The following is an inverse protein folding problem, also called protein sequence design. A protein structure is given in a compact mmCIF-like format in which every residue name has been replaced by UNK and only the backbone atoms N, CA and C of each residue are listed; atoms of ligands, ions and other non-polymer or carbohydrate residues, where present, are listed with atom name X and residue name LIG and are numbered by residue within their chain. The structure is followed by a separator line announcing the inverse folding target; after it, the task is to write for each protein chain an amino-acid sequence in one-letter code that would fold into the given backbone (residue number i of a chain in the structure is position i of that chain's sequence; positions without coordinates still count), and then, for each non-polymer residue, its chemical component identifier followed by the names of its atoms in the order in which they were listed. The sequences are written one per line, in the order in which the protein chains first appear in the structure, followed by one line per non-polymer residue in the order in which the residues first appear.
data_IF_671013716728
#
_entry.id   IF_671013716728
#
_cell.length_a   1.000
_cell.length_b   1.000
_cell.length_c   1.000
_cell.angle_alpha   90.00
_cell.angle_beta   90.00
_cell.angle_gamma   90.00
#
_symmetry.space_group_name_H-M   'P 1'
#
loop_
_entity.id
_entity.type
_entity.pdbx_description
1 polymer ?
#
# COMPACT_ATOMS: atom_id res chain seq x y z
N UNK A 1 8.90 6.88 -27.04
CA UNK A 1 9.22 5.85 -26.33
C UNK A 1 8.59 4.94 -26.55
N UNK A 2 8.98 3.61 -26.40
CA UNK A 2 8.32 2.02 -26.38
C UNK A 2 7.75 1.99 -24.95
N UNK A 3 6.97 1.12 -24.79
CA UNK A 3 6.30 1.29 -23.07
C UNK A 3 7.30 0.72 -22.22
N UNK A 4 7.99 -0.33 -22.87
CA UNK A 4 9.31 -1.43 -21.82
C UNK A 4 10.07 -0.16 -21.56
N UNK A 5 10.69 0.18 -22.52
CA UNK A 5 11.62 1.21 -22.11
C UNK A 5 11.44 2.43 -21.46
N UNK A 6 9.61 3.14 -21.29
CA UNK A 6 9.58 3.81 -20.40
C UNK A 6 9.88 3.06 -18.68
N UNK A 7 9.25 2.13 -18.55
CA UNK A 7 9.29 0.83 -17.16
C UNK A 7 10.99 1.06 -16.90
N UNK A 8 11.64 0.50 -17.52
CA UNK A 8 13.01 0.25 -17.91
C UNK A 8 14.06 1.84 -17.20
N UNK A 9 13.55 3.15 -17.58
CA UNK A 9 13.69 4.08 -17.22
C UNK A 9 13.36 4.67 -15.64
N UNK A 10 12.14 4.21 -15.53
CA UNK A 10 11.34 4.34 -14.31
C UNK A 10 12.68 3.66 -13.36
N UNK A 11 12.38 2.20 -13.50
CA UNK A 11 13.04 1.16 -12.55
C UNK A 11 14.68 2.02 -12.22
N UNK A 12 15.45 2.32 -13.30
CA UNK A 12 16.76 2.82 -13.17
C UNK A 12 16.73 4.20 -12.38
N UNK A 13 16.00 5.19 -12.52
CA UNK A 13 15.57 6.19 -11.84
C UNK A 13 15.24 5.72 -10.67
N UNK A 14 14.35 4.90 -9.78
CA UNK A 14 13.87 4.47 -8.49
C UNK A 14 15.25 3.71 -8.14
N UNK A 15 15.45 3.17 -8.84
CA UNK A 15 16.83 1.89 -7.81
C UNK A 15 18.10 2.89 -7.58
N UNK A 16 18.49 4.16 -8.07
CA UNK A 16 19.13 5.23 -7.49
C UNK A 16 18.88 5.90 -6.83
N UNK A 17 17.46 6.60 -6.77
CA UNK A 17 17.08 7.82 -5.98
C UNK A 17 16.06 7.43 -4.69
N UNK A 18 16.16 5.92 -4.88
CA UNK A 18 15.27 5.09 -3.23
C UNK A 18 15.76 3.79 -3.22
N UNK A 19 16.66 3.51 -3.12
CA UNK A 19 17.58 1.87 -3.01
C UNK A 19 16.89 1.24 -2.05
N UNK A 20 16.52 2.18 -1.03
CA UNK A 20 15.58 1.02 0.10
C UNK A 20 13.99 2.18 0.18
N UNK A 21 13.26 0.84 -0.32
CA UNK A 21 11.86 1.59 -0.30
C UNK A 21 10.97 0.46 0.44
N UNK A 22 10.07 0.96 1.32
CA UNK A 22 9.73 0.16 2.38
C UNK A 22 8.50 0.37 2.74
N UNK A 23 7.61 -0.18 3.77
CA UNK A 23 6.53 0.20 4.42
C UNK A 23 6.62 1.33 5.77
N UNK A 24 6.62 2.37 5.70
CA UNK A 24 6.17 3.48 6.83
C UNK A 24 5.91 2.62 7.84
N UNK A 25 4.78 1.51 8.20
CA UNK A 25 4.25 0.78 9.16
C UNK A 25 5.29 0.39 9.88
N UNK A 26 5.02 0.05 11.33
CA UNK A 26 6.06 -0.65 12.08
C UNK A 26 5.11 -1.53 13.06
N UNK A 27 5.75 -2.83 12.29
CA UNK A 27 5.10 -4.15 12.82
C UNK A 27 6.80 -5.36 13.36
N UNK A 28 6.56 -6.30 13.79
CA UNK A 28 7.51 -7.03 13.91
C UNK A 28 7.38 -8.33 13.48
N UNK A 29 5.77 -8.90 12.79
CA UNK A 29 5.61 -10.31 12.33
C UNK A 29 4.76 -9.69 11.29
N UNK A 30 4.01 -10.89 10.41
CA UNK A 30 3.20 -11.09 9.66
C UNK A 30 1.71 -10.31 10.35
N UNK A 31 1.42 -11.01 11.52
CA UNK A 31 0.16 -10.89 11.99
C UNK A 31 0.19 -9.18 12.35
N UNK A 32 1.01 -8.48 13.03
CA UNK A 32 1.25 -7.42 13.53
C UNK A 32 0.83 -6.03 12.01
N UNK A 33 1.56 -6.54 10.79
CA UNK A 33 1.51 -5.94 9.70
C UNK A 33 -0.03 -6.21 9.18
N UNK A 34 -0.44 -7.16 9.37
CA UNK A 34 -1.82 -7.29 8.91
C UNK A 34 -2.93 -6.62 9.36
N UNK A 35 -2.55 -6.09 10.65
CA UNK A 35 -3.51 -5.80 11.99
C UNK A 35 -3.13 -3.89 11.43
N UNK A 36 -1.92 -3.19 10.84
CA UNK A 36 -1.28 -2.34 10.77
C UNK A 36 -2.33 -1.82 9.55
N UNK A 37 -2.03 -2.37 8.91
CA UNK A 37 -2.63 -2.37 7.21
C UNK A 37 -4.18 -2.37 7.16
N UNK A 38 -4.83 -3.18 7.92
CA UNK A 38 -6.52 -2.56 8.30
C UNK A 38 -6.42 -1.40 8.75
N UNK A 39 -5.66 -1.26 9.99
CA UNK A 39 -5.72 -0.05 10.53
C UNK A 39 -5.45 1.32 9.70
N UNK A 40 -4.62 1.11 8.78
CA UNK A 40 -4.09 1.99 7.50
C UNK A 40 -5.08 2.65 7.08
N UNK A 41 -6.34 1.78 6.52
CA UNK A 41 -7.27 1.81 5.55
C UNK A 41 -8.31 3.40 5.94
N UNK A 42 -8.09 4.86 5.56
CA UNK A 42 -8.64 6.01 5.34
C UNK A 42 -8.07 6.64 6.86
N UNK A 43 -7.11 5.96 6.95
CA UNK A 43 -5.94 6.70 8.18
C UNK A 43 -4.49 6.94 7.80
N UNK A 44 -3.75 7.66 8.66
CA UNK A 44 -2.27 8.33 8.19
C UNK A 44 -1.30 7.24 8.48
N UNK A 45 -0.20 6.47 8.18
CA UNK A 45 0.87 5.48 8.97
C UNK A 45 1.32 6.20 9.90
N UNK A 46 1.30 7.61 10.01
CA UNK A 46 1.71 8.12 11.42
C UNK A 46 0.41 7.86 12.94
N UNK A 47 -0.48 8.18 12.49
CA UNK A 47 -1.63 7.73 13.27
C UNK A 47 -1.71 6.02 13.62
N UNK A 48 -1.57 5.30 12.98
CA UNK A 48 -1.35 3.58 13.26
C UNK A 48 -0.50 3.42 13.72
N UNK A 49 0.96 3.95 13.89
CA UNK A 49 2.09 4.11 14.68
C UNK A 49 2.00 4.50 15.67
N UNK A 50 1.60 5.28 16.13
CA UNK A 50 1.21 6.05 17.69
C UNK A 50 0.21 5.17 18.65
N UNK A 51 -0.53 4.33 17.87
CA UNK A 51 -1.51 3.69 18.72
C UNK A 51 -1.56 2.08 18.57
N UNK A 52 -0.80 1.57 17.64
CA UNK A 52 -0.13 -0.48 17.71
C UNK A 52 0.84 -0.27 18.39
N UNK A 53 1.26 0.40 19.13
CA UNK A 53 2.62 0.23 20.04
C UNK A 53 1.97 -0.69 21.57
N UNK A 54 0.67 0.25 22.30
CA UNK A 54 -0.01 -0.40 23.38
C UNK A 54 -0.60 -1.25 22.61
N UNK A 55 -1.50 -1.33 21.40
CA UNK A 55 -1.85 -3.23 20.71
C UNK A 55 -1.33 -4.15 21.23
N UNK A 56 -0.02 -4.38 20.68
CA UNK A 56 0.50 -4.85 19.89
C UNK A 56 1.80 -5.63 21.77
N UNK A 57 1.86 -4.48 22.62
CA UNK A 57 1.83 -5.52 23.65
C UNK A 57 1.33 -6.34 24.57
N UNK A 58 -0.47 -5.86 24.58
CA UNK A 58 -1.54 -5.85 24.93
C UNK A 58 -2.42 -7.71 24.31
N UNK A 59 -2.19 -7.47 23.08
CA UNK A 59 -2.19 -8.66 22.12
C UNK A 59 -1.05 -8.55 20.96
N UNK A 60 -0.16 -9.51 21.59
CA UNK A 60 1.00 -9.73 20.54
C UNK A 60 0.49 -10.60 19.49
N UNK A 61 -0.07 -11.43 19.62
CA UNK A 61 -0.31 -12.70 18.75
C UNK A 61 -2.04 -13.15 18.10
N UNK A 62 -2.36 -14.12 17.26
CA UNK A 62 -3.74 -13.78 16.94
C UNK A 62 -4.43 -14.50 18.26
N UNK A 63 -4.22 -15.57 18.82
CA UNK A 63 -4.57 -16.18 19.98
C UNK A 63 -5.39 -14.89 21.08
N UNK A 64 -4.43 -13.94 21.23
CA UNK A 64 -4.74 -13.36 22.69
C UNK A 64 -5.59 -11.77 22.13
N UNK A 65 -5.63 -11.47 20.97
CA UNK A 65 -6.75 -11.05 20.07
C UNK A 65 -8.08 -11.47 19.82
N UNK A 66 -8.18 -13.03 19.76
CA UNK A 66 -8.71 -13.48 18.95
C UNK A 66 -9.92 -14.06 20.38
N UNK A 67 -9.18 -14.16 21.65
CA UNK A 67 -10.07 -13.78 23.17
C UNK A 67 -10.46 -12.90 23.11
N UNK A 68 -10.07 -11.22 22.28
CA UNK A 68 -10.39 -10.23 23.22
C UNK A 68 -12.05 -9.96 22.66
N UNK A 69 -12.71 -8.59 22.92
CA UNK A 69 -14.42 -8.03 22.58
C UNK A 69 -14.11 -6.75 21.98
N UNK A 70 -14.54 -7.01 20.65
CA UNK A 70 -14.28 -5.75 19.92
C UNK A 70 -13.89 -4.16 20.66
N UNK A 71 -15.31 -3.86 21.80
CA UNK A 71 -14.97 -2.92 22.51
C UNK A 71 -13.67 -2.71 23.55
N UNK A 72 -13.18 -3.96 23.60
CA UNK A 72 -12.39 -3.74 24.43
C UNK A 72 -11.07 -3.08 23.07
N UNK A 73 -11.23 -4.10 22.00
CA UNK A 73 -9.84 -3.15 20.93
C UNK A 73 -10.60 -2.01 20.74
N UNK A 74 -11.76 -1.48 20.27
CA UNK A 74 -12.04 -0.33 19.98
C UNK A 74 -11.24 0.88 21.16
N UNK A 75 -11.28 0.69 22.25
CA UNK A 75 -10.36 1.45 23.48
C UNK A 75 -8.61 1.76 22.93
N UNK A 76 -8.51 1.14 22.30
CA UNK A 76 -7.30 1.14 21.63
C UNK A 76 -6.76 1.73 20.38
N UNK A 77 -7.80 2.05 19.08
CA UNK A 77 -7.80 2.26 18.13
C UNK A 77 -8.95 3.54 18.07
N UNK A 78 -10.03 3.90 19.02
CA UNK A 78 -10.67 4.87 18.77
C UNK A 78 -10.42 6.43 17.99
N UNK A 79 -9.16 6.68 18.16
CA UNK A 79 -8.86 7.42 17.05
C UNK A 79 -8.44 7.45 15.76
N UNK A 80 -8.74 6.64 14.95
CA UNK A 80 -8.57 5.76 13.58
C UNK A 80 -9.77 5.96 13.05
N UNK A 81 -10.01 6.33 11.82
CA UNK A 81 -11.21 5.90 11.07
C UNK A 81 -12.04 4.66 10.81
N UNK A 82 -13.19 4.81 11.35
CA UNK A 82 -14.47 3.52 11.49
C UNK A 82 -14.14 3.13 12.88
N UNK A 83 -13.47 3.42 13.63
CA UNK A 83 -12.96 2.51 14.96
C UNK A 83 -14.07 1.04 15.27
N UNK A 84 -15.24 1.53 15.24
CA UNK A 84 -15.84 0.39 15.38
C UNK A 84 -16.19 -0.74 14.74
N UNK A 85 -16.01 -0.65 13.76
CA UNK A 85 -15.87 -1.72 12.22
C UNK A 85 -14.47 -2.24 11.88
N UNK A 86 -13.38 -1.15 12.31
CA UNK A 86 -12.05 -1.67 12.72
C UNK A 86 -11.68 -2.63 13.56
N UNK A 87 -12.31 -2.56 14.82
CA UNK A 87 -12.46 -3.45 15.94
C UNK A 87 -13.33 -4.65 15.74
N UNK A 88 -14.17 -5.01 15.04
CA UNK A 88 -15.30 -5.83 14.72
C UNK A 88 -13.99 -7.37 13.71
N UNK A 89 -13.34 -5.78 13.13
CA UNK A 89 -12.73 -7.10 11.77
C UNK A 89 -11.45 -7.29 12.43
N UNK A 90 -10.62 -6.89 13.28
CA UNK A 90 -9.44 -7.21 13.99
C UNK A 90 -9.76 -8.32 14.74
N UNK A 91 -10.80 -8.54 15.55
CA UNK A 91 -11.20 -9.68 15.93
C UNK A 91 -11.93 -10.47 15.19
N UNK A 92 -12.75 -10.65 14.54
CA UNK A 92 -13.09 -11.99 13.53
C UNK A 92 -12.16 -11.97 13.02
N UNK A 93 -10.98 -11.22 12.07
CA UNK A 93 -9.72 -11.78 11.17
C UNK A 93 -8.84 -12.70 12.69
N UNK A 94 -8.79 -12.01 13.77
CA UNK A 94 -7.84 -12.91 14.69
C UNK A 94 -8.47 -14.52 14.79
N UNK A 95 -9.69 -14.32 14.79
CA UNK A 95 -10.71 -15.91 15.42
C UNK A 95 -10.27 -16.78 14.52
N UNK A 96 -10.50 -15.93 12.59
CA UNK A 96 -10.60 -16.99 11.74
C UNK A 96 -9.14 -17.63 11.12
N UNK A 97 -8.26 -16.55 11.79
CA UNK A 97 -6.20 -16.95 11.89
C UNK A 97 -6.38 -18.26 12.45
N UNK A 98 -6.91 -17.86 13.69
CA UNK A 98 -6.63 -19.46 14.56
C UNK A 98 -7.32 -20.87 14.49
N UNK A 99 -8.42 -20.28 13.86
CA UNK A 99 -9.43 -21.30 13.10
C UNK A 99 -9.55 -22.20 12.43
N UNK A 100 -8.61 -21.41 11.52
CA UNK A 100 -8.82 -21.85 9.74
C UNK A 100 -7.26 -22.15 9.55
N UNK A 101 -6.21 -21.09 9.88
CA UNK A 101 -4.93 -20.83 9.73
C UNK A 101 -3.85 -20.97 10.60
N UNK A 102 -4.05 -21.69 11.75
CA UNK A 102 -3.20 -22.31 12.70
C UNK A 102 -2.44 -21.29 13.76
N UNK A 103 -3.15 -19.99 13.31
CA UNK A 103 -2.84 -18.35 13.66
C UNK A 103 -1.25 -17.90 12.64
N UNK A 104 -1.52 -18.68 11.43
CA UNK A 104 -0.59 -18.14 10.97
C UNK A 104 -1.30 -17.42 9.68
N UNK A 105 -0.45 -15.90 9.18
CA UNK A 105 -1.14 -15.41 7.94
C UNK A 105 -1.03 -16.20 6.60
N UNK A 106 -2.02 -16.23 6.15
CA UNK A 106 -1.70 -16.93 5.04
C UNK A 106 -1.37 -15.99 4.03
N UNK A 107 -0.59 -16.95 3.00
CA UNK A 107 -0.06 -16.25 1.59
C UNK A 107 -0.62 -15.96 0.37
N UNK A 108 -1.58 -17.10 -0.01
CA UNK A 108 -2.63 -16.90 -1.26
C UNK A 108 -3.73 -15.64 -1.08
N UNK A 109 -3.45 -15.25 -2.13
CA UNK A 109 -4.47 -13.87 -2.27
C UNK A 109 -5.70 -14.09 -1.95
N UNK A 110 -6.53 -15.86 -2.65
CA UNK A 110 -7.71 -15.54 -2.61
C UNK A 110 -7.86 -15.95 -0.65
N UNK A 111 -7.47 -16.72 0.22
CA UNK A 111 -7.08 -16.74 1.06
C UNK A 111 -7.09 -15.57 2.22
N UNK A 112 -6.35 -14.63 1.63
CA UNK A 112 -5.96 -13.31 2.69
C UNK A 112 -7.76 -12.66 2.23
N UNK A 113 -8.27 -12.38 1.40
CA UNK A 113 -9.53 -11.78 0.93
C UNK A 113 -10.71 -12.02 1.78
N UNK A 114 -10.85 -13.42 2.43
CA UNK A 114 -11.70 -13.71 2.77
C UNK A 114 -11.76 -13.57 4.61
N UNK A 115 -10.36 -12.89 4.82
CA UNK A 115 -10.45 -12.52 6.22
C UNK A 115 -11.36 -11.40 6.76
N UNK A 116 -11.84 -10.67 7.64
CA UNK A 116 -12.56 -9.52 8.25
C UNK A 116 -11.59 -8.25 7.98
N UNK A 117 -12.43 -7.59 6.86
CA UNK A 117 -11.44 -5.88 7.10
C UNK A 117 -10.17 -6.40 5.93
N UNK A 118 -10.13 -7.21 5.00
CA UNK A 118 -8.88 -7.63 4.60
C UNK A 118 -9.60 -7.36 2.84
N UNK A 119 -9.54 -6.48 1.67
CA UNK A 119 -9.87 -6.32 0.57
C UNK A 119 -8.84 -6.77 -0.30
N UNK A 120 -8.63 -6.75 -1.73
CA UNK A 120 -7.88 -6.76 -2.71
C UNK A 120 -6.46 -6.40 -2.20
N UNK A 121 -6.69 -5.19 -2.06
CA UNK A 121 -5.64 -4.33 -1.97
C UNK A 121 -4.94 -4.12 -0.57
N UNK A 122 -5.16 -4.65 0.80
CA UNK A 122 -4.96 -4.74 1.56
C UNK A 122 -3.98 -6.80 1.20
N UNK A 123 -4.58 -7.52 0.84
CA UNK A 123 -4.29 -8.85 0.73
C UNK A 123 -2.91 -8.70 -0.39
N UNK A 124 -2.45 -8.02 -1.38
CA UNK A 124 -1.77 -7.20 -2.35
C UNK A 124 -0.60 -6.90 -1.24
N UNK A 125 -0.64 -6.00 -0.60
CA UNK A 125 0.14 -5.08 0.54
C UNK A 125 1.10 -6.45 1.44
N UNK A 126 0.39 -7.53 2.04
CA UNK A 126 0.68 -8.02 2.25
C UNK A 126 1.14 -9.30 2.05
N UNK A 127 0.92 -9.80 0.32
CA UNK A 127 1.72 -10.37 -0.47
C UNK A 127 2.71 -10.06 -0.75
N UNK A 128 3.25 -8.68 -1.17
CA UNK A 128 4.38 -8.36 -1.41
C UNK A 128 5.65 -7.95 -0.23
N UNK A 129 5.03 -7.63 0.46
CA UNK A 129 5.75 -7.07 1.82
C UNK A 129 6.42 -8.43 2.55
N UNK A 130 5.17 -9.38 3.25
CA UNK A 130 5.35 -10.54 3.62
C UNK A 130 6.23 -11.66 3.31
N UNK A 131 5.62 -11.83 1.94
CA UNK A 131 5.50 -12.92 0.78
C UNK A 131 6.81 -12.77 -0.05
N UNK A 132 6.87 -11.68 -0.30
CA UNK A 132 7.87 -11.12 -1.49
C UNK A 132 7.24 -11.51 -2.85
N UNK A 133 5.95 -11.37 -2.90
CA UNK A 133 5.43 -12.17 -4.05
C UNK A 133 4.86 -10.39 -4.81
N UNK A 134 4.89 -11.50 -6.56
CA UNK A 134 4.45 -10.32 -7.38
C UNK A 134 3.17 -9.43 -7.43
N UNK A 135 3.06 -9.19 -6.24
CA UNK A 135 1.99 -8.47 -5.90
C UNK A 135 1.54 -6.59 -6.14
N UNK A 136 1.04 -6.23 -6.66
CA UNK A 136 0.86 -4.36 -6.62
C UNK A 136 -0.02 -3.89 -5.93
N UNK A 137 -0.24 -3.65 -4.96
CA UNK A 137 -1.48 -2.40 -4.30
C UNK A 137 -1.33 -1.61 -4.96
N UNK A 138 -2.50 -1.41 -6.07
CA UNK A 138 -3.19 0.16 -6.26
C UNK A 138 -4.04 1.44 -5.13
N UNK A 139 -3.26 2.15 -4.34
CA UNK A 139 -4.23 3.16 -4.01
C UNK A 139 -3.95 4.42 -4.82
N UNK A 140 -4.37 5.21 -4.32
CA UNK A 140 -4.54 6.75 -4.65
C UNK A 140 -3.05 7.49 -5.31
N UNK A 141 -2.09 7.12 -4.65
CA UNK A 141 -0.57 7.31 -4.67
C UNK A 141 0.10 6.48 -6.44
N UNK A 142 -0.34 5.11 -5.90
CA UNK A 142 -0.22 4.30 -7.27
C UNK A 142 -1.07 4.90 -8.27
N UNK A 143 -1.98 4.66 -8.22
CA UNK A 143 -3.04 5.27 -9.54
C UNK A 143 -2.63 6.76 -10.04
N UNK A 144 -2.49 7.37 -9.01
CA UNK A 144 -2.33 9.17 -10.00
C UNK A 144 -1.11 8.77 -10.67
N UNK A 145 0.25 8.39 -9.97
CA UNK A 145 1.53 8.19 -10.38
C UNK A 145 1.50 7.38 -11.79
N UNK A 146 1.13 6.60 -11.50
CA UNK A 146 1.10 6.21 -13.03
C UNK A 146 0.56 6.61 -13.98
N UNK A 147 -0.35 6.57 -13.85
CA UNK A 147 -1.12 7.99 -14.91
C UNK A 147 -0.48 9.24 -15.19
N UNK A 148 -0.07 10.11 -14.53
CA UNK A 148 1.06 10.78 -14.44
C UNK A 148 2.21 11.03 -15.56
N UNK A 149 2.82 9.18 -14.93
CA UNK A 149 4.05 9.40 -15.76
C UNK A 149 3.80 8.73 -17.04
N UNK A 150 2.45 7.68 -17.40
CA UNK A 150 2.24 6.97 -18.46
C UNK A 150 2.33 5.87 -18.67
N UNK A 151 2.77 5.41 -17.24
CA UNK A 151 2.94 3.54 -17.12
C UNK A 151 1.36 3.10 -17.06
N UNK A 152 0.49 3.43 -17.07
CA UNK A 152 -0.56 3.06 -17.22
C UNK A 152 -1.77 4.08 -18.56
N UNK A 153 -2.05 3.29 -19.45
CA UNK A 153 -3.27 4.51 -20.33
C UNK A 153 -4.08 4.64 -19.73
N UNK A 154 -5.07 5.74 -20.22
CA UNK A 154 -6.23 6.49 -19.36
C UNK A 154 -7.23 5.35 -19.92
N UNK A 155 -7.50 4.29 -20.03
CA UNK A 155 -8.30 3.12 -20.39
C UNK A 155 -8.11 2.21 -18.72
N UNK A 156 -7.30 2.71 -18.49
CA UNK A 156 -7.11 2.15 -17.14
C UNK A 156 -7.82 2.89 -15.80
N UNK A 157 -9.24 2.73 -15.12
CA UNK A 157 -10.01 3.68 -15.14
C UNK A 157 -10.46 3.64 -13.44
N UNK A 158 -9.99 1.34 -13.02
CA UNK A 158 -9.93 1.07 -12.35
C UNK A 158 -8.74 0.59 -11.76
N UNK A 159 -8.71 0.44 -10.12
CA UNK A 159 -7.18 0.31 -9.19
C UNK A 159 -6.88 -1.35 -9.91
N UNK A 160 -7.78 -2.16 -10.34
CA UNK A 160 -7.33 -3.47 -11.48
C UNK A 160 -6.95 -3.64 -12.35
N UNK A 161 -7.40 -2.45 -12.89
CA UNK A 161 -7.15 -2.49 -14.73
C UNK A 161 -5.36 -1.91 -14.41
N UNK A 162 -5.18 -1.11 -13.37
CA UNK A 162 -3.85 -0.16 -13.57
C UNK A 162 -3.14 -1.52 -12.67
N UNK A 163 -3.16 -2.40 -11.67
CA UNK A 163 -2.65 -3.24 -11.26
C UNK A 163 -1.87 -4.24 -12.64
N UNK A 164 -3.06 -4.38 -13.21
CA UNK A 164 -3.13 -5.45 -14.61
C UNK A 164 -1.42 -4.86 -15.11
N UNK A 165 -1.83 -3.85 -15.12
CA UNK A 165 -0.75 -3.13 -16.15
C UNK A 165 0.42 -2.99 -15.58
N UNK A 166 0.41 -2.57 -14.40
CA UNK A 166 1.69 -2.18 -13.78
C UNK A 166 2.63 -3.85 -13.15
N UNK A 167 1.67 -4.94 -13.36
CA UNK A 167 2.21 -6.86 -13.22
C UNK A 167 2.85 -6.83 -14.68
N UNK A 168 2.12 -6.88 -15.79
CA UNK A 168 2.69 -7.00 -16.94
C UNK A 168 4.15 -6.20 -17.21
N UNK A 169 4.49 -5.41 -17.17
CA UNK A 169 5.67 -4.36 -17.71
C UNK A 169 6.66 -4.68 -16.67
N UNK A 170 6.32 -4.46 -14.97
CA UNK A 170 7.29 -4.96 -14.14
C UNK A 170 8.03 -6.24 -13.88
N UNK A 171 8.94 -6.26 -14.27
CA UNK A 171 9.71 -7.61 -13.59
C UNK A 171 9.42 -7.98 -12.45
N UNK A 172 8.80 -9.33 -12.45
CA UNK A 172 8.42 -10.04 -11.02
C UNK A 172 9.05 -9.68 -9.58
N UNK A 173 10.41 -9.37 -9.77
CA UNK A 173 11.13 -9.53 -8.83
C UNK A 173 11.03 -8.02 -8.31
N UNK A 174 10.55 -7.01 -9.21
CA UNK A 174 10.59 -5.45 -8.88
C UNK A 174 9.54 -5.23 -8.54
N UNK A 175 8.26 -6.03 -8.20
CA UNK A 175 7.39 -5.36 -8.18
C UNK A 175 6.95 -5.09 -6.68
N UNK A 176 7.36 -5.81 -5.47
CA UNK A 176 7.09 -5.62 -4.57
C UNK A 176 8.31 -4.41 -4.13
N UNK A 177 8.87 -3.89 -4.52
CA UNK A 177 9.99 -2.37 -4.38
C UNK A 177 9.21 -1.45 -5.14
N UNK A 178 8.87 -1.56 -6.61
CA UNK A 178 7.98 -0.77 -7.19
C UNK A 178 6.49 -0.15 -6.76
N UNK A 179 6.10 -1.00 -6.18
CA UNK A 179 5.01 -1.10 -5.43
C UNK A 179 5.09 0.45 -3.98
N UNK A 180 5.94 0.42 -3.54
CA UNK A 180 6.61 1.47 -2.49
C UNK A 180 7.44 2.84 -3.31
N UNK A 181 7.92 2.95 -3.98
CA UNK A 181 8.25 3.60 -5.31
C UNK A 181 7.49 4.28 -5.22
N UNK A 182 6.35 3.86 -6.20
CA UNK A 182 5.27 4.55 -6.32
C UNK A 182 4.54 5.55 -4.95
N UNK A 183 4.25 4.86 -4.59
CA UNK A 183 3.52 4.86 -3.13
C UNK A 183 4.56 6.20 -2.99
N UNK A 184 5.85 5.96 -2.28
CA UNK A 184 6.53 7.49 -1.85
C UNK A 184 6.72 8.66 -2.36
N UNK A 185 6.81 8.31 -3.57
CA UNK A 185 7.10 9.03 -5.10
C UNK A 185 5.38 9.60 -4.97
N UNK A 186 4.99 9.45 -5.00
CA UNK A 186 3.60 9.71 -4.55
C UNK A 186 2.74 10.47 -3.42
N UNK A 187 3.62 10.31 -2.41
CA UNK A 187 3.20 11.15 -0.74
C UNK A 187 4.26 12.26 -1.10
N UNK A 188 5.60 12.20 -1.57
CA UNK A 188 6.58 12.62 -1.34
C UNK A 188 6.98 14.15 -2.42
N UNK A 189 6.81 13.86 -3.89
CA UNK A 189 7.36 14.29 -4.79
C UNK A 189 5.89 14.77 -6.16
N UNK A 190 5.54 13.81 -6.79
CA UNK A 190 4.17 13.51 -7.46
C UNK A 190 2.62 14.17 -6.60
N UNK A 191 3.15 15.20 -5.29
CA UNK A 191 1.26 15.51 -4.83
C UNK A 191 0.41 15.20 -5.61
N UNK A 192 -0.64 15.23 -4.98
CA UNK A 192 -1.94 15.21 -5.57
C UNK A 192 -2.26 16.97 -5.75
N UNK A 193 -1.88 17.56 -5.01
CA UNK A 193 -2.36 19.24 -6.18
C UNK A 193 -1.06 20.24 -6.54
N UNK A 194 -0.31 19.92 -5.69
CA UNK A 194 0.98 20.96 -6.05
C UNK A 194 2.77 19.72 -6.02
N UNK A 195 2.56 18.89 -7.16
CA UNK A 195 3.72 18.06 -7.47
C UNK A 195 4.87 18.94 -7.57
N UNK A 196 6.31 18.75 -7.42
CA UNK A 196 7.39 19.13 -7.51
C UNK A 196 8.40 18.49 -8.87
N UNK A 197 7.21 18.83 -9.96
CA UNK A 197 7.75 18.26 -11.23
C UNK A 197 9.40 18.81 -11.41
N UNK A 198 9.48 19.86 -10.73
CA UNK A 198 10.62 20.69 -11.71
C UNK A 198 12.14 19.87 -10.52
N UNK A 199 12.29 19.55 -9.18
CA UNK A 199 12.87 18.79 -9.02
C UNK A 199 12.83 17.34 -9.15
N UNK A 200 11.68 16.86 -10.25
CA UNK A 200 11.85 15.41 -10.10
C UNK A 200 12.40 14.95 -11.39
N UNK A 201 12.86 13.78 -10.61
CA UNK A 201 13.85 12.94 -11.94
C UNK A 201 13.53 12.46 -13.03
N UNK A 202 12.26 11.89 -13.09
CA UNK A 202 11.59 11.77 -13.79
C UNK A 202 11.25 13.01 -14.97
N UNK A 203 10.95 13.81 -14.47
CA UNK A 203 10.40 14.94 -15.30
C UNK A 203 10.44 14.66 -17.20
N UNK A 204 11.63 14.63 -17.56
CA UNK A 204 11.81 14.43 -19.48
C UNK A 204 11.24 13.20 -19.71
N UNK A 205 10.86 12.30 -18.59
CA UNK A 205 10.19 10.95 -19.56
C UNK A 205 8.37 11.54 -18.89
N UNK A 206 8.15 11.97 -17.93
CA UNK A 206 6.96 12.40 -17.74
C UNK A 206 5.78 12.86 -18.35
N UNK A 207 4.59 11.98 -18.35
CA UNK A 207 3.55 12.85 -19.71
C UNK A 207 2.96 13.66 -18.62
N UNK A 208 3.10 14.53 -17.62
CA UNK A 208 2.28 15.14 -17.41
C UNK A 208 3.05 16.33 -17.04
N UNK A 209 4.34 16.14 -16.69
CA UNK A 209 5.79 17.40 -17.17
C UNK A 209 5.01 18.51 -18.04
N UNK A 210 5.14 18.23 -19.32
CA UNK A 210 4.68 19.27 -20.18
C UNK A 210 3.32 20.13 -20.26
N UNK A 211 2.28 19.42 -19.64
CA UNK A 211 0.95 20.19 -19.37
C UNK A 211 1.02 20.92 -18.19
N UNK A 212 1.64 20.37 -17.14
CA UNK A 212 1.76 21.12 -16.16
C UNK A 212 2.38 21.99 -16.24
N UNK A 213 3.93 22.77 -16.97
CA UNK A 213 4.44 23.68 -17.17
C UNK A 213 4.07 24.40 -18.31
N UNK A 214 3.20 24.00 -18.85
CA UNK A 214 1.88 25.11 -19.43
C UNK A 214 1.20 25.62 -18.63
N UNK A 215 0.70 25.19 -17.62
CA UNK A 215 -0.51 25.80 -16.96
C UNK A 215 0.56 27.18 -15.89
N UNK A 216 1.67 26.65 -15.25
CA UNK A 216 2.76 27.95 -14.52
C UNK A 216 2.79 28.71 -15.34
N UNK A 217 3.08 28.86 -16.52
CA UNK A 217 2.92 30.04 -17.19
C UNK A 217 1.85 30.97 -17.73
N UNK A 218 0.52 30.27 -17.86
CA UNK A 218 -0.29 31.35 -17.79
C UNK A 218 -0.72 32.02 -16.87
N UNK A 219 -0.11 32.00 -15.75
CA UNK A 219 -0.55 32.90 -14.59
C UNK A 219 0.90 33.71 -13.82
#
# INVERSE_FOLDING_TARGET
MKKQELYDRVIAYFEQAMPVAETELHYHDPFQLLVAVILSAQCTDKRVNMITPPLFRDYPTPETMAAATPETIYEYIRSVSYPNNKAKHLVGMARMLVENYHSEVPSDLDELVKLPGVGRKTANVIQAVVFEKAAMAVDTHVFRVSHRIGLVPDTCTTPYSVEKQLVRYFPAPIIPKAHHWLILHGRYTCTARTPKCEACGLKMICRHYPVSYTHLRAH
#
